data_IF_740405319670
#
_entry.id   IF_740405319670
#
_cell.length_a   1.000
_cell.length_b   1.000
_cell.length_c   1.000
_cell.angle_alpha   90.00
_cell.angle_beta   90.00
_cell.angle_gamma   90.00
#
_symmetry.space_group_name_H-M   'P 1'
#
loop_
_entity.id
_entity.type
_entity.pdbx_description
1 polymer ?
#
# COMPACT_ATOMS: atom_id res chain seq x y z
N UNK A 1 3.50 7.33 7.23
CA UNK A 1 3.82 8.16 7.86
C UNK A 1 4.52 8.99 7.65
N UNK A 2 4.52 10.47 7.79
CA UNK A 2 5.19 11.51 7.37
C UNK A 2 6.27 11.48 8.47
N UNK A 3 7.57 11.77 7.96
CA UNK A 3 8.63 11.65 9.36
C UNK A 3 9.72 12.63 8.91
N UNK A 4 9.28 14.17 8.26
CA UNK A 4 9.34 15.41 7.74
C UNK A 4 8.69 16.43 9.69
N UNK A 5 9.94 16.26 10.58
CA UNK A 5 10.07 17.32 11.68
C UNK A 5 9.38 18.89 11.56
N UNK A 6 9.05 19.23 10.82
CA UNK A 6 8.65 20.79 10.29
C UNK A 6 7.20 20.67 9.68
N UNK A 7 6.57 19.46 9.37
CA UNK A 7 4.83 18.99 9.28
C UNK A 7 4.12 19.30 10.21
N UNK A 8 3.23 19.47 9.80
CA UNK A 8 1.70 19.35 10.92
C UNK A 8 1.86 18.10 11.43
N UNK A 9 1.42 16.75 10.10
CA UNK A 9 1.77 15.56 9.93
C UNK A 9 2.83 14.71 10.48
N UNK A 10 3.18 15.55 11.02
CA UNK A 10 5.20 14.84 12.13
C UNK A 10 4.51 13.45 12.84
N UNK A 11 5.06 12.35 12.36
CA UNK A 11 4.84 11.05 13.17
C UNK A 11 3.42 10.71 12.79
N UNK A 12 2.11 11.21 12.17
CA UNK A 12 1.49 10.54 11.71
C UNK A 12 0.60 10.04 10.73
N UNK A 13 -0.16 8.96 10.41
CA UNK A 13 -0.56 8.48 9.38
C UNK A 13 -1.17 9.07 8.05
N UNK A 14 -0.65 9.72 7.27
CA UNK A 14 -0.88 10.21 5.57
C UNK A 14 -1.83 9.42 5.02
N UNK A 15 -3.47 9.93 4.30
CA UNK A 15 -3.80 9.15 3.57
C UNK A 15 -3.40 10.10 2.22
N UNK A 16 -2.64 8.73 1.25
CA UNK A 16 -2.06 9.40 -0.01
C UNK A 16 -2.85 8.75 -1.08
N UNK A 17 -3.85 9.98 -1.72
CA UNK A 17 -4.32 9.68 -3.09
C UNK A 17 -4.24 9.65 -4.29
N UNK A 18 -3.97 8.39 -4.89
CA UNK A 18 -3.57 7.69 -6.09
C UNK A 18 -4.16 7.53 -6.81
N UNK A 19 -5.42 7.54 -6.84
CA UNK A 19 -6.62 6.90 -8.05
C UNK A 19 -6.78 6.10 -8.49
N UNK A 20 -7.81 5.79 -9.64
CA UNK A 20 -8.32 4.38 -10.14
C UNK A 20 -7.17 4.52 -10.90
N UNK A 21 -5.63 3.94 -10.71
CA UNK A 21 -4.92 2.95 -11.95
C UNK A 21 -4.38 2.11 -10.71
N UNK A 22 -3.97 0.70 -11.51
CA UNK A 22 -2.48 -0.06 -11.26
C UNK A 22 -1.39 0.92 -10.10
N UNK A 23 -1.34 -0.01 -9.10
CA UNK A 23 -0.01 0.48 -8.24
C UNK A 23 1.23 -0.75 -8.80
N UNK A 24 2.26 -0.21 -8.52
CA UNK A 24 3.31 -1.08 -8.27
C UNK A 24 4.13 -0.55 -7.04
N UNK A 25 5.04 -1.36 -6.42
CA UNK A 25 5.27 -1.00 -4.80
C UNK A 25 6.42 -0.36 -5.41
N UNK A 26 7.08 -1.28 -6.10
CA UNK A 26 8.54 -0.98 -6.68
C UNK A 26 8.25 0.18 -7.29
N UNK A 27 7.84 0.67 -8.44
CA UNK A 27 7.93 1.53 -9.63
C UNK A 27 6.77 2.74 -8.97
N UNK A 28 6.15 2.92 -8.38
CA UNK A 28 5.20 3.91 -7.44
C UNK A 28 5.51 4.42 -6.60
N UNK A 29 6.16 3.77 -5.93
CA UNK A 29 6.22 4.64 -4.65
C UNK A 29 6.92 6.06 -4.18
N UNK A 30 7.59 6.13 -5.21
CA UNK A 30 8.27 7.24 -5.23
C UNK A 30 6.87 8.53 -5.72
N UNK A 31 6.29 8.12 -5.98
CA UNK A 31 4.16 9.31 -6.39
C UNK A 31 4.21 9.00 -4.55
N UNK A 32 4.25 8.38 -3.66
CA UNK A 32 4.21 8.37 -2.40
C UNK A 32 4.76 9.44 -1.47
N UNK A 33 3.62 11.04 -1.54
CA UNK A 33 4.01 12.07 -1.05
C UNK A 33 3.51 12.50 0.37
N UNK A 34 3.54 12.94 1.41
CA UNK A 34 2.81 13.47 2.68
C UNK A 34 1.81 14.82 1.42
N UNK A 35 0.68 14.94 1.61
CA UNK A 35 -0.08 15.69 1.11
C UNK A 35 -0.34 17.18 1.64
N UNK A 36 0.74 17.05 3.18
CA UNK A 36 1.04 18.62 3.96
C UNK A 36 2.19 19.29 3.57
N UNK A 37 3.44 18.40 3.03
CA UNK A 37 4.75 18.93 3.22
C UNK A 37 5.08 18.48 1.66
N UNK A 38 4.82 17.37 0.91
CA UNK A 38 4.87 16.77 -0.28
C UNK A 38 6.57 15.96 -0.19
N UNK A 39 6.96 15.72 1.19
CA UNK A 39 8.29 15.14 1.11
C UNK A 39 7.72 13.46 0.87
N UNK A 40 8.18 12.76 0.57
CA UNK A 40 8.30 11.40 0.13
C UNK A 40 7.72 10.76 1.96
N UNK A 41 6.57 9.71 1.47
CA UNK A 41 6.16 8.75 2.76
C UNK A 41 6.01 7.17 1.99
N UNK A 42 6.68 6.12 2.95
CA UNK A 42 6.63 4.97 2.77
C UNK A 42 4.87 4.53 2.65
N UNK A 43 4.79 3.83 2.00
CA UNK A 43 3.30 3.11 1.94
C UNK A 43 3.55 1.70 2.43
N UNK A 44 2.66 1.89 3.73
CA UNK A 44 2.08 0.83 4.56
C UNK A 44 1.18 0.29 4.60
N UNK A 45 0.04 0.85 3.99
CA UNK A 45 -1.70 0.03 3.37
C UNK A 45 -2.17 0.97 2.50
N UNK A 46 -2.98 0.03 1.98
CA UNK A 46 -3.75 0.66 1.21
C UNK A 46 -5.52 0.59 1.40
N UNK A 47 -6.24 1.24 0.25
CA UNK A 47 -7.60 1.01 0.74
C UNK A 47 -8.37 1.41 -0.89
N UNK A 48 -9.19 0.73 -1.22
CA UNK A 48 -10.02 0.89 -1.99
C UNK A 48 -11.59 1.23 -1.79
N UNK A 49 -12.13 2.01 -2.68
CA UNK A 49 -13.61 2.40 -3.12
C UNK A 49 -13.87 1.98 -4.23
N UNK A 50 -15.12 1.94 -4.56
CA UNK A 50 -16.06 1.86 -5.36
C UNK A 50 -15.40 1.46 -6.95
N UNK A 51 -14.84 0.01 -6.75
CA UNK A 51 -13.89 -0.63 -7.91
C UNK A 51 -13.73 -1.96 -7.60
N UNK A 52 -13.35 -2.55 -8.55
CA UNK A 52 -12.81 -3.94 -8.24
C UNK A 52 -11.54 -3.74 -7.99
N UNK A 53 -10.35 -4.61 -7.37
CA UNK A 53 -9.56 -4.73 -7.24
C UNK A 53 -9.05 -5.92 -6.86
N UNK A 54 -7.91 -6.55 -7.38
CA UNK A 54 -6.99 -7.40 -6.71
C UNK A 54 -5.24 -7.67 -6.59
N UNK A 55 -4.66 -8.16 -6.10
CA UNK A 55 -3.25 -7.91 -6.13
C UNK A 55 -2.53 -9.47 -6.23
N UNK A 56 -1.54 -8.85 -6.62
CA UNK A 56 -0.41 -10.39 -7.03
C UNK A 56 0.80 -9.40 -5.98
N UNK A 57 1.76 -10.89 -5.83
CA UNK A 57 2.76 -10.49 -5.23
C UNK A 57 3.77 -11.54 -4.38
N UNK A 58 5.26 -11.12 -3.89
CA UNK A 58 5.99 -11.92 -3.08
C UNK A 58 6.45 -11.59 -2.08
N UNK A 59 6.25 -12.78 -0.98
CA UNK A 59 6.23 -12.43 0.31
C UNK A 59 7.72 -13.08 0.79
N UNK A 60 8.45 -12.27 1.16
CA UNK A 60 9.16 -12.47 1.85
C UNK A 60 9.67 -13.27 3.45
N UNK A 61 9.02 -14.11 3.43
CA UNK A 61 9.05 -14.91 4.71
C UNK A 61 10.45 -14.51 5.90
N UNK A 62 11.32 -15.35 5.21
CA UNK A 62 12.84 -15.85 5.47
C UNK A 62 13.74 -15.89 4.54
N UNK A 63 14.75 -14.44 4.57
CA UNK A 63 15.91 -14.49 3.82
C UNK A 63 16.44 -15.47 3.22
N UNK A 64 16.40 -16.94 3.84
CA UNK A 64 17.49 -17.98 3.09
C UNK A 64 16.29 -18.78 2.83
N UNK A 65 14.91 -18.31 2.30
CA UNK A 65 14.25 -19.32 1.56
C UNK A 65 13.42 -18.23 0.59
N UNK A 66 12.94 -19.24 -0.50
CA UNK A 66 11.83 -18.54 -1.64
C UNK A 66 10.99 -17.88 -1.31
N UNK A 67 11.02 -16.94 -2.02
CA UNK A 67 9.52 -15.54 -1.61
C UNK A 67 8.48 -16.37 -2.09
N UNK A 68 7.35 -16.24 -0.82
CA UNK A 68 6.05 -16.53 -1.58
C UNK A 68 5.31 -16.34 -2.28
N UNK A 69 4.81 -17.31 -3.61
CA UNK A 69 3.69 -15.98 -4.30
C UNK A 69 2.74 -15.90 -3.69
N UNK A 70 1.53 -15.14 -3.74
CA UNK A 70 0.30 -15.05 -3.28
C UNK A 70 0.05 -13.73 -4.69
N UNK A 71 -1.65 -14.07 -4.45
CA UNK A 71 -2.63 -13.08 -5.09
C UNK A 71 -4.22 -13.26 -4.47
N UNK A 72 -4.67 -12.45 -4.92
CA UNK A 72 -6.33 -12.44 -4.48
C UNK A 72 -7.40 -12.76 -6.08
N UNK A 73 -8.22 -13.09 -6.14
CA UNK A 73 -9.10 -12.82 -6.95
C UNK A 73 -9.66 -11.46 -7.03
N UNK A 74 -10.60 -11.60 -8.29
CA UNK A 74 -11.10 -10.00 -8.28
C UNK A 74 -12.50 -9.89 -7.58
N UNK A 75 -12.08 -8.56 -6.05
CA UNK A 75 -12.88 -8.77 -5.47
C UNK A 75 -13.50 -6.90 -5.23
N UNK A 76 -14.71 -6.42 -5.19
CA UNK A 76 -15.20 -5.64 -5.20
C UNK A 76 -15.16 -5.14 -4.23
N UNK A 77 -14.69 -3.50 -3.76
CA UNK A 77 -14.48 -2.97 -2.80
C UNK A 77 -15.93 -2.26 -1.78
N UNK A 78 -16.97 -2.16 -2.47
CA UNK A 78 -17.88 -1.32 -2.01
C UNK A 78 -17.92 -0.54 -1.99
N UNK A 79 -18.60 0.41 -1.11
CA UNK A 79 -18.00 2.09 -1.15
C UNK A 79 -17.75 2.79 0.36
N UNK A 80 -17.22 1.70 1.02
CA UNK A 80 -16.68 2.17 2.49
C UNK A 80 -15.16 1.62 1.91
N UNK A 81 -14.61 3.11 2.76
CA UNK A 81 -12.93 2.91 3.45
C UNK A 81 -12.76 1.84 3.66
N UNK A 82 -12.56 0.41 3.10
CA UNK A 82 -11.62 -0.97 3.87
C UNK A 82 -10.31 -0.37 4.32
N UNK A 83 -9.55 0.04 5.61
CA UNK A 83 -8.25 0.07 5.73
C UNK A 83 -7.94 -1.18 5.80
N UNK A 84 -6.60 -1.95 5.25
CA UNK A 84 -6.33 -3.28 5.30
C UNK A 84 -6.12 -3.19 6.89
N UNK A 85 -6.36 -3.96 7.62
CA UNK A 85 -5.93 -4.01 8.98
C UNK A 85 -4.60 -4.72 9.48
N UNK A 86 -3.68 -4.13 9.96
CA UNK A 86 -2.20 -4.20 10.21
C UNK A 86 -2.17 -5.31 11.52
N UNK A 87 -3.56 -5.42 12.61
CA UNK A 87 -3.29 -6.48 13.38
C UNK A 87 -3.49 -7.77 13.38
N UNK A 88 -4.31 -7.90 12.12
CA UNK A 88 -4.94 -9.44 11.21
C UNK A 88 -3.17 -9.51 10.70
N UNK A 89 -2.51 -8.76 10.20
CA UNK A 89 -1.75 -9.82 9.33
C UNK A 89 -0.45 -9.30 10.09
N UNK A 90 0.61 -10.21 9.80
CA UNK A 90 2.21 -9.71 10.45
C UNK A 90 3.15 -8.99 9.63
N UNK A 91 3.83 -8.02 9.75
CA UNK A 91 4.10 -7.07 8.94
C UNK A 91 5.12 -7.91 7.83
N UNK A 92 4.73 -8.02 6.39
CA UNK A 92 5.30 -8.90 5.60
C UNK A 92 6.54 -7.84 4.50
N UNK A 93 7.20 -8.45 4.84
CA UNK A 93 8.55 -7.81 3.74
C UNK A 93 7.81 -8.43 1.96
N UNK A 94 7.54 -7.64 1.36
CA UNK A 94 7.52 -7.26 0.23
C UNK A 94 8.31 -7.64 -0.74
N UNK A 95 8.99 -8.53 -1.63
CA UNK A 95 9.51 -8.78 -2.82
C UNK A 95 9.54 -7.89 -4.43
N UNK A 96 7.93 -8.40 -4.14
CA UNK A 96 6.94 -7.52 -5.65
C UNK A 96 5.34 -7.77 -5.14
N UNK A 97 5.31 -6.05 -5.06
CA UNK A 97 3.80 -5.96 -5.09
C UNK A 97 3.06 -5.08 -6.29
N UNK A 98 2.12 -5.72 -6.96
CA UNK A 98 1.69 -4.88 -7.92
C UNK A 98 -0.02 -5.19 -7.46
N UNK A 99 -0.36 -3.77 -7.55
CA UNK A 99 -2.44 -3.80 -7.40
C UNK A 99 -3.02 -3.92 -8.55
N UNK A 100 -3.64 -4.13 -8.94
CA UNK A 100 -4.54 -3.76 -10.37
C UNK A 100 -6.51 -3.18 -9.86
N UNK A 101 -6.64 -2.75 -10.60
CA UNK A 101 -7.65 -1.55 -10.52
C UNK A 101 -8.95 -1.89 -11.71
N UNK A 102 -10.19 -1.81 -11.55
CA UNK A 102 -11.14 -1.66 -13.17
C UNK A 102 -12.50 -1.39 -12.29
#
# INVERSE_FOLDING_TARGET
ICTNKTCEAFEEQVVVEYGKRDFDLLWDRWECKCPMCFKFVDPITCAFSNTFWRFEGAQIININEKPLKVFCDWTYAGDAYHLFDHDECEMVDWGELSIYVR
#
